data_IF_424787218434
#
_entry.id   IF_424787218434
#
_cell.length_a   1.000
_cell.length_b   1.000
_cell.length_c   1.000
_cell.angle_alpha   90.00
_cell.angle_beta   90.00
_cell.angle_gamma   90.00
#
_symmetry.space_group_name_H-M   'P 1'
#
loop_
_entity.id
_entity.type
_entity.pdbx_description
1 polymer ?
#
# COMPACT_ATOMS: atom_id res chain seq x y z
N UNK A 1 3.39 3.52 -24.87
CA UNK A 1 2.74 4.67 -25.01
C UNK A 1 3.96 5.66 -25.48
N UNK A 2 3.68 6.53 -26.59
CA UNK A 2 4.53 7.55 -26.94
C UNK A 2 4.39 8.90 -25.94
N UNK A 3 5.19 9.46 -25.57
CA UNK A 3 5.56 10.48 -24.70
C UNK A 3 6.38 12.12 -25.27
N UNK A 4 6.40 12.74 -25.14
CA UNK A 4 7.65 13.99 -25.42
C UNK A 4 8.42 14.10 -24.30
N UNK A 5 9.52 14.40 -24.45
CA UNK A 5 10.91 14.72 -23.35
C UNK A 5 11.07 16.27 -23.82
N UNK A 6 10.39 17.07 -22.80
CA UNK A 6 10.68 18.60 -22.93
C UNK A 6 11.78 18.97 -22.01
N UNK A 7 12.69 19.73 -22.61
CA UNK A 7 13.74 20.39 -21.65
C UNK A 7 13.25 21.63 -22.31
N UNK A 8 13.56 22.27 -20.99
CA UNK A 8 13.23 23.85 -21.09
C UNK A 8 14.60 24.28 -20.12
N UNK A 9 14.74 25.15 -20.87
CA UNK A 9 16.11 25.73 -20.26
C UNK A 9 17.24 25.13 -19.81
N UNK A 10 18.07 23.77 -20.16
CA UNK A 10 18.41 22.53 -19.85
C UNK A 10 17.80 21.97 -18.36
N UNK A 11 16.40 22.01 -18.46
CA UNK A 11 15.60 21.12 -17.30
C UNK A 11 14.68 20.01 -18.28
N UNK A 12 15.10 18.88 -18.47
CA UNK A 12 14.49 17.97 -18.95
C UNK A 12 13.05 17.25 -18.10
N UNK A 13 11.96 17.22 -18.55
CA UNK A 13 11.07 16.82 -18.18
C UNK A 13 9.84 16.06 -19.15
N UNK A 14 9.22 14.88 -18.38
CA UNK A 14 8.36 14.52 -19.76
C UNK A 14 6.95 14.98 -19.51
N UNK A 15 5.86 14.98 -20.52
CA UNK A 15 5.29 15.77 -20.90
C UNK A 15 4.02 14.31 -21.81
N UNK A 16 3.02 14.73 -21.97
CA UNK A 16 1.67 13.92 -22.45
C UNK A 16 2.13 14.27 -23.82
N UNK A 17 1.84 13.47 -24.91
CA UNK A 17 1.41 13.36 -26.31
C UNK A 17 0.76 14.48 -26.41
N UNK A 18 -0.34 14.85 -25.71
CA UNK A 18 -1.24 16.04 -25.95
C UNK A 18 -0.50 17.82 -25.71
N UNK A 19 0.01 17.67 -24.77
CA UNK A 19 0.58 18.75 -23.76
C UNK A 19 1.47 19.30 -25.21
N UNK A 20 2.36 18.20 -25.45
CA UNK A 20 3.48 18.43 -26.49
C UNK A 20 2.90 19.10 -27.80
N UNK A 21 1.93 18.46 -28.75
CA UNK A 21 1.28 18.67 -29.55
C UNK A 21 0.75 20.15 -29.40
N UNK A 22 -0.18 20.48 -28.43
CA UNK A 22 -0.72 21.69 -28.18
C UNK A 22 0.69 22.68 -27.98
N UNK A 23 2.14 22.59 -27.26
CA UNK A 23 2.82 23.88 -27.45
C UNK A 23 3.67 23.85 -29.10
N UNK A 24 3.55 22.48 -29.80
CA UNK A 24 3.90 22.62 -30.69
C UNK A 24 3.02 23.75 -32.01
N UNK A 25 1.98 23.09 -31.34
CA UNK A 25 0.49 23.71 -32.60
C UNK A 25 0.50 25.07 -31.73
N UNK A 26 0.58 25.19 -30.50
CA UNK A 26 0.68 26.97 -30.33
C UNK A 26 2.25 27.70 -31.52
N UNK A 27 3.28 27.44 -31.12
CA UNK A 27 3.97 27.90 -32.22
C UNK A 27 3.88 28.25 -33.34
N UNK A 28 3.79 27.08 -33.52
CA UNK A 28 2.83 27.13 -35.43
C UNK A 28 1.93 28.11 -35.34
N UNK A 29 1.10 27.89 -35.33
CA UNK A 29 -0.23 28.80 -35.45
C UNK A 29 -0.33 30.04 -34.28
N UNK A 30 -0.68 30.16 -33.23
CA UNK A 30 -1.61 30.42 -32.82
C UNK A 30 -0.97 31.70 -32.20
N UNK A 31 1.21 31.42 -31.43
CA UNK A 31 2.02 32.28 -30.92
C UNK A 31 2.81 32.79 -31.56
N UNK A 32 2.65 33.03 -32.94
CA UNK A 32 4.05 33.26 -34.08
C UNK A 32 4.03 34.84 -33.51
N UNK A 33 3.03 35.74 -32.32
CA UNK A 33 3.68 37.06 -31.92
C UNK A 33 4.52 36.69 -30.79
N UNK A 34 4.84 35.32 -29.58
CA UNK A 34 5.40 35.35 -29.13
C UNK A 34 6.64 34.13 -29.55
N UNK A 35 6.93 33.33 -30.33
CA UNK A 35 7.69 32.41 -30.85
C UNK A 35 8.86 33.46 -31.53
N UNK A 36 10.25 33.08 -31.11
CA UNK A 36 11.43 33.99 -32.26
C UNK A 36 11.41 33.07 -33.31
N UNK A 37 11.85 31.94 -32.95
CA UNK A 37 12.14 31.10 -34.10
C UNK A 37 11.81 29.52 -33.41
N UNK A 38 11.45 28.95 -34.50
CA UNK A 38 11.43 27.42 -34.27
C UNK A 38 11.70 26.12 -35.72
N UNK A 39 12.19 25.56 -35.15
CA UNK A 39 12.83 24.26 -36.32
C UNK A 39 12.30 22.80 -35.58
N UNK A 40 12.03 22.17 -37.07
CA UNK A 40 12.07 20.95 -36.70
C UNK A 40 13.15 20.17 -37.36
N UNK A 41 13.38 19.34 -36.64
CA UNK A 41 15.21 18.77 -36.59
C UNK A 41 14.72 17.78 -37.64
N UNK A 42 13.67 16.90 -36.78
CA UNK A 42 13.15 15.65 -37.47
C UNK A 42 11.74 15.75 -37.25
N UNK A 43 10.96 14.84 -37.91
CA UNK A 43 9.58 14.27 -37.35
C UNK A 43 8.85 14.53 -36.04
N UNK A 44 10.04 14.12 -35.73
CA UNK A 44 9.78 13.94 -33.82
C UNK A 44 10.09 14.91 -32.53
N UNK A 45 10.84 15.64 -33.53
CA UNK A 45 11.64 16.70 -32.76
C UNK A 45 12.21 18.19 -32.90
N UNK A 46 11.32 18.51 -31.99
CA UNK A 46 11.19 20.45 -32.57
C UNK A 46 12.08 20.87 -31.55
N UNK A 47 12.60 22.31 -31.90
CA UNK A 47 13.30 23.27 -30.83
C UNK A 47 12.42 24.31 -31.28
N UNK A 48 12.16 25.14 -30.12
CA UNK A 48 11.84 26.59 -30.35
C UNK A 48 12.21 27.27 -29.37
N UNK A 49 12.45 28.58 -30.09
CA UNK A 49 12.72 29.33 -29.09
C UNK A 49 11.99 30.92 -29.08
N UNK A 50 11.65 31.11 -27.71
CA UNK A 50 10.80 32.09 -27.29
C UNK A 50 11.39 33.71 -27.54
N UNK A 51 10.60 35.09 -27.54
CA UNK A 51 10.98 35.77 -27.48
C UNK A 51 11.44 36.25 -26.01
N UNK A 52 10.96 35.73 -25.08
CA UNK A 52 10.99 35.47 -23.45
C UNK A 52 12.52 35.26 -23.01
N UNK A 53 12.79 34.76 -24.56
CA UNK A 53 14.65 33.73 -23.79
C UNK A 53 14.31 32.34 -23.51
N UNK A 54 13.00 32.06 -23.41
CA UNK A 54 13.24 30.56 -23.14
C UNK A 54 13.20 29.94 -24.23
N UNK A 55 14.14 28.78 -23.98
CA UNK A 55 14.36 27.63 -24.97
C UNK A 55 13.57 26.70 -24.80
N UNK A 56 12.19 25.96 -25.59
CA UNK A 56 12.25 23.95 -25.03
C UNK A 56 12.24 23.88 -26.65
N UNK A 57 12.74 22.28 -26.34
CA UNK A 57 13.06 21.20 -27.19
C UNK A 57 11.97 20.22 -26.38
N UNK A 58 11.57 19.52 -27.84
CA UNK A 58 10.21 18.53 -27.37
C UNK A 58 10.75 17.19 -28.40
N UNK A 59 11.26 16.05 -27.62
CA UNK A 59 11.19 15.09 -28.67
C UNK A 59 10.34 13.97 -28.22
N UNK A 60 10.04 13.05 -29.32
CA UNK A 60 8.86 12.30 -28.97
C UNK A 60 9.41 11.01 -29.26
N UNK A 61 9.72 10.65 -27.50
CA UNK A 61 10.26 9.32 -27.08
C UNK A 61 9.16 8.01 -26.99
N UNK A 62 9.50 6.97 -26.73
CA UNK A 62 9.02 5.46 -26.26
C UNK A 62 8.78 6.04 -24.10
N UNK A 63 7.89 6.62 -24.08
CA UNK A 63 7.37 6.73 -22.21
C UNK A 63 7.81 5.35 -21.82
N UNK A 64 9.10 5.71 -20.98
CA UNK A 64 9.30 4.92 -19.70
C UNK A 64 8.45 4.03 -19.54
N UNK A 65 8.27 3.12 -19.37
CA UNK A 65 7.62 1.82 -19.16
C UNK A 65 6.63 2.34 -17.85
N UNK A 66 6.15 2.93 -17.53
CA UNK A 66 5.29 3.08 -16.68
C UNK A 66 4.94 2.05 -16.00
N UNK A 67 6.37 1.17 -15.36
CA UNK A 67 6.27 0.00 -13.91
C UNK A 67 5.60 0.84 -12.78
N UNK A 68 4.53 1.81 -13.26
CA UNK A 68 4.10 2.28 -11.73
C UNK A 68 3.36 0.94 -10.81
N UNK A 69 3.79 0.64 -9.65
CA UNK A 69 3.07 -0.68 -9.82
C UNK A 69 2.29 -0.57 -9.18
N UNK A 70 1.47 -1.74 -9.75
CA UNK A 70 -0.06 -2.14 -9.67
C UNK A 70 -0.66 -1.95 -8.43
N UNK A 71 0.15 -2.29 -7.42
CA UNK A 71 -0.04 -2.20 -5.73
C UNK A 71 1.28 -1.56 -5.38
N UNK A 72 0.60 -0.79 -4.06
CA UNK A 72 1.77 0.24 -3.31
C UNK A 72 1.71 -1.07 -2.07
N UNK A 73 2.53 -0.83 -1.11
CA UNK A 73 2.79 -0.89 0.22
C UNK A 73 1.44 -1.03 1.43
N UNK A 74 1.04 -1.99 1.62
CA UNK A 74 0.47 -2.02 2.24
C UNK A 74 -1.37 -2.14 1.90
N UNK A 75 -1.22 -2.77 0.58
CA UNK A 75 -2.79 -2.79 -0.15
C UNK A 75 -2.69 -4.04 0.03
N UNK A 76 -4.25 -4.40 0.05
CA UNK A 76 -5.17 -5.54 -0.02
C UNK A 76 -5.20 -6.80 -1.18
N UNK A 77 -4.05 -7.87 -1.39
CA UNK A 77 -4.10 -8.41 -2.60
C UNK A 77 -4.82 -10.01 -2.36
N UNK A 78 -5.10 -10.37 -3.74
CA UNK A 78 -5.30 -11.58 -3.63
C UNK A 78 -4.20 -12.66 -4.32
N UNK A 79 -3.39 -13.28 -3.76
CA UNK A 79 -2.65 -14.58 -4.20
C UNK A 79 -3.57 -16.05 -4.69
N UNK A 80 -2.26 -17.11 -5.43
CA UNK A 80 -2.71 -18.51 -5.41
C UNK A 80 -2.66 -19.02 -4.19
N UNK A 81 -1.89 -18.31 -2.62
CA UNK A 81 -1.76 -18.65 -1.52
C UNK A 81 -2.68 -18.47 -0.82
N UNK A 82 -3.81 -17.66 -1.01
CA UNK A 82 -4.48 -16.62 -0.44
C UNK A 82 -4.45 -14.91 0.02
N UNK A 83 -5.21 -14.48 0.58
CA UNK A 83 -5.62 -12.67 1.30
C UNK A 83 -4.07 -12.97 1.78
N UNK A 84 -3.41 -11.91 1.34
CA UNK A 84 -2.08 -10.92 1.96
C UNK A 84 -1.54 -9.53 2.10
N UNK A 85 -0.89 -8.83 2.46
CA UNK A 85 -1.06 -7.63 2.19
C UNK A 85 0.92 -7.28 1.69
N UNK A 86 0.76 -6.38 0.56
CA UNK A 86 1.60 -5.84 0.23
C UNK A 86 3.03 -5.87 1.13
N UNK A 87 3.36 -6.07 1.36
CA UNK A 87 4.92 -6.07 2.19
C UNK A 87 6.00 -4.95 1.47
N UNK A 88 6.40 -5.69 0.22
CA UNK A 88 7.18 -4.35 -0.56
C UNK A 88 7.29 -4.47 -1.93
N UNK A 89 7.89 -3.81 -2.22
CA UNK A 89 7.71 -3.16 -3.93
C UNK A 89 8.79 -3.17 -4.67
N UNK A 90 9.16 -4.36 -5.26
CA UNK A 90 10.56 -4.03 -6.06
C UNK A 90 10.96 -3.97 -7.23
N UNK A 91 11.30 -2.82 -7.91
CA UNK A 91 11.68 -2.79 -9.10
C UNK A 91 13.20 -3.62 -9.95
N UNK A 92 12.60 -4.75 -10.38
CA UNK A 92 13.78 -6.07 -11.04
C UNK A 92 14.14 -5.53 -12.54
N UNK A 93 15.27 -5.39 -12.67
CA UNK A 93 15.96 -5.53 -13.74
C UNK A 93 15.66 -6.76 -14.54
N UNK A 94 15.74 -6.85 -16.12
CA UNK A 94 15.58 -8.23 -16.91
C UNK A 94 16.65 -8.12 -17.83
N UNK A 95 17.09 -9.25 -18.32
CA UNK A 95 18.14 -9.48 -19.52
C UNK A 95 17.97 -8.40 -20.54
N UNK A 96 17.20 -8.27 -21.08
CA UNK A 96 16.66 -6.98 -22.30
C UNK A 96 16.29 -6.03 -21.79
N UNK A 97 16.57 -5.54 -20.42
CA UNK A 97 16.76 -4.27 -20.35
C UNK A 97 15.48 -3.63 -19.80
N UNK A 98 14.32 -4.36 -19.96
CA UNK A 98 12.86 -4.23 -19.74
C UNK A 98 12.99 -4.18 -17.92
N UNK A 99 12.12 -3.53 -17.40
CA UNK A 99 12.11 -3.89 -15.58
C UNK A 99 10.29 -4.58 -15.06
N UNK A 100 10.69 -5.47 -14.54
CA UNK A 100 9.38 -5.91 -13.40
C UNK A 100 9.54 -5.26 -12.28
N UNK A 101 8.23 -5.22 -12.07
CA UNK A 101 7.46 -4.99 -10.49
C UNK A 101 7.25 -6.44 -9.89
N UNK A 102 8.11 -6.71 -9.00
CA UNK A 102 7.71 -7.78 -8.26
C UNK A 102 7.41 -7.47 -6.43
N UNK A 103 6.34 -8.11 -6.49
CA UNK A 103 5.74 -7.66 -4.68
C UNK A 103 5.85 -8.81 -3.65
N UNK A 104 6.54 -8.52 -2.90
CA UNK A 104 6.85 -9.14 -1.94
C UNK A 104 5.64 -8.83 -0.48
N UNK A 105 4.66 -10.12 -0.74
CA UNK A 105 3.10 -10.25 -0.34
C UNK A 105 3.28 -10.92 1.47
N UNK A 106 2.98 -10.47 2.45
CA UNK A 106 2.53 -11.20 3.26
C UNK A 106 1.27 -11.37 4.05
N UNK A 107 1.00 -12.66 3.99
CA UNK A 107 0.12 -13.77 4.06
C UNK A 107 -0.99 -13.95 5.47
N UNK A 108 -2.15 -13.22 5.15
CA UNK A 108 -2.70 -13.07 6.50
C UNK A 108 -2.82 -14.53 7.65
N UNK A 109 -2.46 -15.62 6.66
CA UNK A 109 -2.12 -16.97 7.84
C UNK A 109 -0.87 -16.96 8.48
N UNK A 110 -0.29 -16.13 8.18
CA UNK A 110 1.40 -15.66 9.23
C UNK A 110 2.27 -16.37 8.68
N UNK A 111 3.41 -15.76 8.39
CA UNK A 111 5.08 -16.23 8.56
C UNK A 111 5.79 -16.40 7.21
N UNK A 112 5.31 -16.26 5.60
CA UNK A 112 5.89 -16.50 4.63
C UNK A 112 5.43 -15.24 3.80
N UNK A 113 6.77 -13.94 3.27
CA UNK A 113 6.98 -13.23 2.85
C UNK A 113 7.32 -14.23 0.53
N UNK A 114 6.17 -13.78 0.03
CA UNK A 114 5.95 -14.48 -1.29
C UNK A 114 6.71 -13.45 -2.15
N UNK A 115 7.60 -13.49 -2.78
CA UNK A 115 7.69 -12.89 -4.06
C UNK A 115 7.00 -13.16 -5.41
N UNK A 116 5.71 -12.55 -5.63
CA UNK A 116 5.07 -12.44 -6.39
C UNK A 116 5.64 -11.79 -8.27
N UNK A 117 5.66 -12.66 -9.22
CA UNK A 117 5.46 -11.54 -10.39
C UNK A 117 4.61 -11.77 -10.83
N UNK A 118 3.47 -10.48 -11.38
CA UNK A 118 3.01 -10.27 -12.43
C UNK A 118 1.51 -10.96 -11.65
N UNK A 119 1.02 -11.69 -11.26
CA UNK A 119 -0.06 -12.58 -10.92
C UNK A 119 -1.26 -12.17 -9.99
N UNK A 120 -0.62 -11.08 -9.34
CA UNK A 120 -1.64 -10.26 -8.11
C UNK A 120 -2.61 -9.58 -8.71
N UNK A 121 -3.85 -10.19 -8.02
CA UNK A 121 -4.96 -9.08 -8.24
C UNK A 121 -5.33 -8.61 -7.28
N UNK A 122 -5.92 -7.44 -7.26
CA UNK A 122 -6.92 -6.61 -6.60
C UNK A 122 -7.71 -7.28 -5.40
N UNK A 123 -8.15 -7.29 -4.64
CA UNK A 123 -8.88 -8.13 -3.41
C UNK A 123 -10.21 -6.88 -3.62
N UNK A 124 -11.51 -6.92 -4.66
CA UNK A 124 -12.51 -5.89 -4.38
C UNK A 124 -13.31 -6.93 -3.30
N UNK A 125 -13.27 -6.31 -2.18
CA UNK A 125 -14.03 -6.75 -0.93
C UNK A 125 -15.80 -6.66 -1.93
N UNK A 126 -16.96 -7.45 -1.73
CA UNK A 126 -17.98 -7.46 -2.27
C UNK A 126 -18.67 -6.56 -1.09
N UNK A 127 -18.73 -5.37 -1.77
CA UNK A 127 -19.83 -4.20 -1.17
C UNK A 127 -21.26 -4.87 -0.78
N UNK A 128 -21.38 -5.79 -0.16
CA UNK A 128 -23.02 -5.99 0.61
C UNK A 128 -23.41 -4.39 1.10
N UNK A 129 -24.66 -3.49 0.31
CA UNK A 129 -25.56 -2.39 0.75
C UNK A 129 -25.75 -2.57 2.31
N UNK A 130 -25.43 -0.90 2.55
CA UNK A 130 -25.46 -0.51 3.83
C UNK A 130 -26.92 -0.73 4.36
N UNK A 131 -27.44 -1.30 4.56
CA UNK A 131 -28.88 -1.66 5.52
C UNK A 131 -29.04 -3.15 6.43
N UNK A 132 -28.00 -3.21 7.43
CA UNK A 132 -28.43 -4.00 8.84
C UNK A 132 -28.74 -3.49 9.80
N UNK A 133 -29.08 -3.69 10.78
CA UNK A 133 -29.48 -3.03 11.97
C UNK A 133 -28.19 -3.11 12.55
N UNK A 134 -27.89 -2.23 14.04
CA UNK A 134 -26.70 -2.26 14.41
C UNK A 134 -26.88 -3.85 15.26
N UNK A 135 -27.88 -4.80 15.86
CA UNK A 135 -27.59 -5.75 16.24
C UNK A 135 -27.39 -7.26 15.90
N UNK A 136 -27.21 -7.40 14.44
CA UNK A 136 -27.01 -8.15 13.48
C UNK A 136 -25.33 -7.93 13.40
N UNK A 137 -24.85 -6.75 13.69
CA UNK A 137 -23.32 -6.66 13.60
C UNK A 137 -22.68 -7.36 14.70
N UNK A 138 -23.33 -7.34 15.75
CA UNK A 138 -22.86 -8.32 17.06
C UNK A 138 -22.74 -9.73 16.75
N UNK A 139 -23.89 -9.92 16.10
CA UNK A 139 -24.10 -11.75 15.90
C UNK A 139 -23.17 -12.17 14.80
N UNK A 140 -23.04 -11.22 13.29
CA UNK A 140 -21.98 -11.77 12.70
C UNK A 140 -20.59 -11.83 12.42
N UNK A 141 -19.78 -11.37 13.86
CA UNK A 141 -18.71 -11.42 14.26
C UNK A 141 -18.44 -12.87 15.56
N UNK A 142 -19.20 -13.43 15.90
CA UNK A 142 -19.54 -14.27 16.82
C UNK A 142 -19.54 -15.58 16.42
N UNK A 143 -19.85 -15.71 14.75
CA UNK A 143 -20.56 -17.25 13.95
C UNK A 143 -18.89 -17.40 13.62
N UNK A 144 -17.54 -16.59 13.56
CA UNK A 144 -16.09 -17.14 13.07
C UNK A 144 -15.25 -17.60 14.52
N UNK A 145 -16.28 -18.26 15.43
CA UNK A 145 -15.14 -18.73 16.34
C UNK A 145 -15.18 -20.80 16.12
N UNK A 146 -14.30 -20.53 15.29
CA UNK A 146 -13.76 -22.24 14.53
C UNK A 146 -12.54 -21.83 13.98
N UNK A 147 -11.47 -21.93 14.69
CA UNK A 147 -9.56 -21.93 14.52
C UNK A 147 -9.35 -20.45 14.27
N UNK A 148 -8.50 -20.25 15.17
CA UNK A 148 -7.24 -19.29 14.91
C UNK A 148 -7.24 -17.93 14.21
N UNK A 149 -8.01 -16.69 13.46
CA UNK A 149 -7.87 -15.90 13.01
C UNK A 149 -8.80 -14.70 14.18
N UNK A 150 -8.45 -14.32 14.88
CA UNK A 150 -8.79 -13.28 15.72
C UNK A 150 -8.16 -11.84 15.28
N UNK A 151 -8.01 -11.65 13.95
CA UNK A 151 -7.72 -10.47 13.01
C UNK A 151 -8.08 -9.77 13.07
N UNK A 152 -8.78 -8.40 14.35
CA UNK A 152 -9.83 -7.45 14.44
C UNK A 152 -10.54 -7.60 15.31
N UNK A 153 -10.26 -8.22 16.48
CA UNK A 153 -11.47 -8.03 17.50
C UNK A 153 -10.93 -6.34 17.94
N UNK A 154 -12.20 -5.50 17.57
CA UNK A 154 -12.03 -4.38 18.73
C UNK A 154 -12.73 -4.44 19.91
N UNK A 155 -12.04 -3.51 20.64
CA UNK A 155 -12.57 -3.50 22.08
C UNK A 155 -12.23 -1.62 22.30
N UNK A 156 -13.51 -1.83 23.17
CA UNK A 156 -13.95 -0.58 23.82
C UNK A 156 -13.11 -0.78 25.13
N UNK A 157 -12.60 0.53 25.24
CA UNK A 157 -11.61 0.26 26.45
C UNK A 157 -11.61 2.12 26.90
N UNK A 158 -11.97 2.67 28.42
CA UNK A 158 -12.59 4.03 28.79
C UNK A 158 -12.42 4.82 27.50
N UNK A 159 -13.58 4.49 27.03
CA UNK A 159 -13.65 5.44 25.30
C UNK A 159 -13.10 5.35 24.43
N UNK A 160 -12.27 4.59 24.30
CA UNK A 160 -11.27 4.62 23.09
C UNK A 160 -11.07 3.23 22.73
N UNK A 161 -11.31 3.07 20.98
CA UNK A 161 -10.88 1.38 20.41
C UNK A 161 -9.40 1.05 20.30
N UNK A 162 -9.60 0.03 20.68
CA UNK A 162 -7.81 -1.06 20.35
C UNK A 162 -8.87 -2.14 19.81
N UNK A 163 -7.74 -2.81 18.77
CA UNK A 163 -7.91 -3.67 18.15
C UNK A 163 -6.48 -4.26 18.69
N UNK A 164 -7.29 -5.88 19.01
CA UNK A 164 -6.85 -7.12 19.41
C UNK A 164 -5.93 -8.02 18.16
N UNK A 165 -5.12 -7.98 17.56
CA UNK A 165 -4.21 -8.91 16.71
C UNK A 165 -4.11 -9.99 17.12
N UNK A 166 -3.43 -10.42 18.44
CA UNK A 166 -3.58 -11.94 18.63
C UNK A 166 -3.73 -12.13 20.15
N UNK A 167 -4.42 -13.21 20.28
CA UNK A 167 -4.53 -13.78 22.02
C UNK A 167 -3.50 -15.05 21.96
N UNK A 168 -2.57 -15.11 22.62
CA UNK A 168 -1.87 -16.44 22.63
C UNK A 168 -2.45 -16.86 24.55
N UNK A 169 -2.98 -17.70 24.20
CA UNK A 169 -3.22 -18.61 25.68
C UNK A 169 -2.03 -18.99 26.04
N UNK A 170 -2.47 -19.18 28.12
CA UNK A 170 -1.41 -19.85 28.61
C UNK A 170 -1.27 -21.78 28.34
N UNK A 171 -1.07 -21.62 27.14
CA UNK A 171 -0.89 -22.76 26.65
C UNK A 171 0.29 -23.81 26.39
N UNK A 172 0.67 -24.73 27.27
CA UNK A 172 2.51 -25.74 27.58
C UNK A 172 3.50 -25.31 26.13
N UNK A 173 4.28 -25.36 27.08
CA UNK A 173 5.46 -25.86 26.30
C UNK A 173 5.37 -27.43 25.57
N UNK A 174 5.89 -27.51 24.44
CA UNK A 174 5.82 -28.43 23.44
C UNK A 174 7.09 -28.53 22.93
N UNK A 175 7.83 -27.79 23.75
CA UNK A 175 9.85 -28.44 22.60
C UNK A 175 10.18 -28.80 24.26
N UNK A 176 10.81 -30.08 24.04
CA UNK A 176 11.64 -30.45 24.86
C UNK A 176 12.83 -29.84 24.50
N UNK A 177 13.69 -29.14 25.30
CA UNK A 177 14.68 -28.10 24.90
C UNK A 177 13.93 -26.86 25.48
N UNK A 178 13.19 -26.49 25.73
CA UNK A 178 13.09 -24.88 26.41
C UNK A 178 13.82 -24.90 27.21
N UNK A 179 14.09 -23.37 27.53
CA UNK A 179 15.58 -23.00 28.23
C UNK A 179 14.68 -22.68 29.48
N UNK A 180 15.64 -23.04 30.47
CA UNK A 180 15.49 -23.05 31.73
C UNK A 180 14.99 -21.66 32.38
N UNK A 181 13.81 -21.23 33.03
CA UNK A 181 13.17 -20.09 33.09
C UNK A 181 11.97 -19.30 32.07
N UNK A 182 11.95 -19.95 30.87
CA UNK A 182 10.99 -19.63 30.31
C UNK A 182 9.61 -20.45 30.79
N UNK A 183 8.74 -19.15 31.42
CA UNK A 183 7.47 -19.59 31.73
C UNK A 183 5.99 -19.10 30.77
N UNK A 184 5.27 -20.16 30.08
CA UNK A 184 4.37 -19.67 29.05
C UNK A 184 3.42 -18.51 29.60
N UNK A 185 3.65 -17.52 29.45
CA UNK A 185 2.32 -16.82 29.76
C UNK A 185 1.79 -16.13 28.71
N UNK A 186 0.44 -16.45 29.21
CA UNK A 186 -0.77 -15.73 28.00
C UNK A 186 -0.70 -14.60 27.57
N UNK A 187 -1.04 -13.77 26.72
CA UNK A 187 -0.76 -12.25 26.46
C UNK A 187 -1.49 -11.85 25.43
N UNK A 188 -2.01 -10.95 25.31
CA UNK A 188 -2.82 -10.05 24.25
C UNK A 188 -1.73 -8.82 23.46
N UNK A 189 -1.90 -8.77 22.14
CA UNK A 189 -1.19 -7.87 21.21
C UNK A 189 -2.15 -6.77 20.89
N UNK A 190 -2.12 -5.67 20.95
CA UNK A 190 -2.89 -4.51 20.55
C UNK A 190 -2.44 -2.88 20.56
N UNK A 191 -3.30 -2.36 19.54
CA UNK A 191 -2.67 -0.93 19.66
C UNK A 191 -4.32 -0.58 19.64
N UNK A 192 -3.94 1.15 19.43
CA UNK A 192 -5.22 2.34 19.60
C UNK A 192 -5.60 2.41 18.04
N UNK A 193 -6.59 1.92 17.96
CA UNK A 193 -7.53 3.01 16.64
C UNK A 193 -7.50 4.41 16.77
N UNK A 194 -7.71 5.04 15.54
CA UNK A 194 -8.41 6.21 15.01
C UNK A 194 -8.77 6.47 13.79
N UNK A 195 -9.94 6.36 13.39
CA UNK A 195 -10.72 6.62 12.37
C UNK A 195 -10.49 5.71 10.88
N UNK A 196 -10.63 4.06 11.56
CA UNK A 196 -10.33 3.11 10.90
C UNK A 196 -8.73 2.71 10.77
N UNK A 197 -8.12 3.37 11.73
CA UNK A 197 -6.18 3.41 11.46
C UNK A 197 -5.87 3.12 12.39
N UNK A 198 -4.63 2.05 11.75
CA UNK A 198 -3.79 1.66 13.37
C UNK A 198 -3.17 2.82 13.56
N UNK A 199 -2.63 2.86 15.38
CA UNK A 199 -2.49 4.07 15.70
C UNK A 199 -1.46 3.53 16.98
N UNK A 200 0.27 4.43 16.41
CA UNK A 200 1.12 4.18 17.30
C UNK A 200 1.53 2.40 17.44
N UNK A 201 2.89 2.27 18.23
CA UNK A 201 3.23 1.03 18.23
C UNK A 201 2.30 -0.34 19.11
N UNK A 202 2.38 -1.14 18.61
CA UNK A 202 1.73 -2.54 18.67
C UNK A 202 2.14 -2.79 20.37
N UNK A 203 0.91 -3.23 21.51
CA UNK A 203 1.31 -3.27 23.20
C UNK A 203 0.59 -4.60 23.30
N UNK A 204 1.54 -5.04 24.17
CA UNK A 204 1.33 -6.77 25.16
C UNK A 204 0.64 -6.20 26.63
N UNK A 205 -0.13 -7.10 26.79
CA UNK A 205 -0.80 -7.22 28.14
C UNK A 205 -1.41 -8.84 28.32
N UNK A 206 -0.97 -9.23 29.69
CA UNK A 206 -1.17 -9.98 30.09
C UNK A 206 -1.93 -10.39 31.40
N UNK A 207 -2.07 -11.69 32.25
CA UNK A 207 -2.80 -11.61 33.41
C UNK A 207 -2.70 -10.69 34.50
N UNK A 208 -1.01 -10.93 34.71
CA UNK A 208 -0.30 -10.01 35.80
C UNK A 208 -0.55 -8.14 35.22
N UNK A 209 -0.83 -7.84 34.08
CA UNK A 209 -1.39 -6.40 33.98
C UNK A 209 -1.84 -5.71 34.72
N UNK A 210 -1.21 -4.20 35.59
CA UNK A 210 -1.58 -3.84 36.55
C UNK A 210 -3.39 -3.66 36.63
N UNK A 211 -4.03 -3.67 37.63
CA UNK A 211 -5.22 -3.18 37.63
C UNK A 211 -5.61 -1.84 37.18
N UNK A 212 -6.56 -1.23 36.45
CA UNK A 212 -6.87 0.16 36.30
C UNK A 212 -6.15 0.26 35.35
N UNK A 213 -5.46 -0.25 34.47
CA UNK A 213 -4.60 0.05 33.33
C UNK A 213 -5.34 -0.41 31.80
N UNK A 214 -5.28 0.75 30.90
CA UNK A 214 -5.72 -0.16 29.36
C UNK A 214 -5.59 -1.38 29.49
N UNK A 215 -4.23 -2.18 29.09
CA UNK A 215 -3.75 -3.53 29.18
C UNK A 215 -4.26 -3.92 30.16
N UNK A 216 -4.63 -4.47 31.15
CA UNK A 216 -5.62 -4.88 32.04
C UNK A 216 -6.98 -5.42 31.47
N UNK A 217 -7.71 -3.51 31.00
CA UNK A 217 -8.99 -3.85 30.84
C UNK A 217 -9.09 -4.38 29.50
N UNK A 218 -8.53 -4.58 28.55
CA UNK A 218 -8.31 -5.48 27.22
C UNK A 218 -8.18 -6.81 27.99
N UNK A 219 -6.85 -7.24 28.27
CA UNK A 219 -7.15 -8.55 28.66
C UNK A 219 -8.31 -9.15 29.62
N UNK A 220 -8.67 -8.66 30.06
CA UNK A 220 -10.24 -9.03 30.82
C UNK A 220 -11.07 -8.86 29.88
N UNK A 221 -11.40 -7.83 28.91
CA UNK A 221 -12.46 -7.59 28.25
C UNK A 221 -12.25 -9.34 26.82
N UNK A 222 -10.98 -9.55 26.35
CA UNK A 222 -10.86 -10.49 25.55
C UNK A 222 -11.19 -11.65 25.89
N UNK A 223 -10.62 -12.11 27.68
CA UNK A 223 -10.52 -13.41 28.11
C UNK A 223 -11.93 -13.69 29.37
N UNK A 224 -13.31 -12.89 28.78
CA UNK A 224 -14.38 -13.02 29.75
C UNK A 224 -15.51 -13.91 28.87
#
# INVERSE_FOLDING_TARGET
MKVFERTENGVTSTVSKREGLDEINHAQMGGKRDVRTMSSITRTDFAIEYKDGRKVRLVLVDAPERTSPRFAFGDLVMTDQGLGKVAKVISVPRRNGTRITRYDVELDTGGEIYAHESDVRPFEPEMKSPEQPAEERTALIQRRADGHDLMGRVVTVKGKDYVVSRIVPADRPVHTGAPKGWEPRAYVDYWSERDGMRFGATRTAGPDAKPGTVGRAIWDAVNR
#
